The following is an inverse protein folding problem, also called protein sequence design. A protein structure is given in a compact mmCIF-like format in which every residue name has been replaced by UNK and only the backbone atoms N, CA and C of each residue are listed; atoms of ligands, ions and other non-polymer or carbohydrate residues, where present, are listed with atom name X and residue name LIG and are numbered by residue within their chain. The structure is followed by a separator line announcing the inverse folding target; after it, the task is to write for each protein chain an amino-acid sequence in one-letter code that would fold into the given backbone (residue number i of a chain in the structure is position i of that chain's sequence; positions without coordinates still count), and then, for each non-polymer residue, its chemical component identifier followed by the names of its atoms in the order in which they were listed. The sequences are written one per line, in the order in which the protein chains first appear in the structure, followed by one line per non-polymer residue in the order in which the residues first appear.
data_IF_790494438587
#
_entry.id   IF_790494438587
#
_cell.length_a   1.000
_cell.length_b   1.000
_cell.length_c   1.000
_cell.angle_alpha   90.00
_cell.angle_beta   90.00
_cell.angle_gamma   90.00
#
_symmetry.space_group_name_H-M   'P 1'
#
loop_
_entity.id
_entity.type
_entity.pdbx_description
1 polymer ?
#
# COMPACT_ATOMS: atom_id res chain seq x y z
N UNK A 1 0.87 8.71 5.08
CA UNK A 1 0.63 7.64 4.74
C UNK A 1 0.81 7.61 2.69
N UNK A 2 -0.25 7.67 2.23
CA UNK A 2 -0.56 7.51 0.91
C UNK A 2 0.66 8.36 0.11
N UNK A 3 0.78 9.57 0.79
CA UNK A 3 2.21 10.45 0.07
C UNK A 3 3.64 9.68 0.53
N UNK A 4 3.96 8.98 1.24
CA UNK A 4 5.22 8.22 1.30
C UNK A 4 5.01 7.29 0.08
N UNK A 5 3.86 6.55 0.13
CA UNK A 5 4.12 5.22 -0.79
C UNK A 5 3.92 6.03 -2.24
N UNK A 6 3.09 7.54 -2.93
CA UNK A 6 3.25 8.24 -4.21
C UNK A 6 4.85 8.40 -4.12
N UNK A 7 5.66 9.30 -3.11
CA UNK A 7 7.19 9.44 -3.07
C UNK A 7 7.74 8.20 -3.63
N UNK A 8 7.36 7.08 -3.40
CA UNK A 8 8.37 5.73 -3.74
C UNK A 8 8.38 5.20 -4.59
N UNK A 9 6.99 5.04 -5.56
CA UNK A 9 6.38 4.83 -6.73
C UNK A 9 7.16 5.77 -7.62
N UNK A 10 7.76 6.42 -7.30
CA UNK A 10 8.34 8.23 -8.26
C UNK A 10 9.54 7.82 -7.92
N UNK A 11 10.18 7.21 -6.82
CA UNK A 11 11.62 7.08 -6.76
C UNK A 11 12.13 5.98 -7.37
N UNK A 12 11.35 4.79 -7.92
CA UNK A 12 11.53 3.54 -8.10
C UNK A 12 11.61 3.60 -9.55
N UNK A 13 10.44 4.29 -10.03
CA UNK A 13 9.76 4.17 -11.67
C UNK A 13 10.39 3.98 -12.56
N UNK A 14 11.81 4.70 -12.70
CA UNK A 14 13.52 4.42 -13.14
C UNK A 14 14.16 2.90 -12.96
N UNK A 15 13.58 2.38 -11.99
CA UNK A 15 14.61 1.32 -11.59
C UNK A 15 14.32 0.17 -11.24
N UNK A 16 12.44 0.19 -11.43
CA UNK A 16 12.20 -1.13 -11.05
C UNK A 16 12.15 -2.37 -12.41
N UNK A 17 12.88 -3.12 -12.19
CA UNK A 17 13.18 -3.70 -13.32
C UNK A 17 12.22 -5.41 -13.02
N UNK A 18 11.00 -6.15 -13.06
CA UNK A 18 10.87 -7.34 -12.45
C UNK A 18 11.85 -8.42 -13.18
N UNK A 19 12.12 -8.47 -14.28
CA UNK A 19 13.44 -9.00 -15.16
C UNK A 19 14.83 -9.25 -14.24
N UNK A 20 14.94 -8.16 -13.74
CA UNK A 20 16.51 -8.56 -12.81
C UNK A 20 16.08 -7.64 -12.13
N UNK A 21 15.46 -8.10 -10.95
CA UNK A 21 15.67 -7.85 -9.15
C UNK A 21 16.50 -6.91 -8.36
N UNK A 22 17.41 -7.04 -9.24
CA UNK A 22 18.49 -6.43 -7.92
C UNK A 22 18.96 -5.28 -9.04
N UNK A 23 18.54 -5.01 -9.91
CA UNK A 23 18.84 -3.78 -10.81
C UNK A 23 18.49 -2.49 -9.97
N UNK A 24 19.44 -1.72 -9.75
CA UNK A 24 19.07 -0.67 -8.99
C UNK A 24 18.81 -0.73 -7.54
N UNK A 25 18.68 -2.05 -7.11
CA UNK A 25 18.99 -2.05 -5.67
C UNK A 25 19.54 -0.78 -4.59
N UNK A 26 20.62 -0.05 -4.93
CA UNK A 26 20.94 0.86 -4.16
C UNK A 26 20.10 2.08 -4.13
N UNK A 27 19.67 2.48 -5.24
CA UNK A 27 18.88 3.26 -5.11
C UNK A 27 17.35 3.15 -4.54
N UNK A 28 16.98 1.99 -5.01
CA UNK A 28 15.78 1.43 -4.13
C UNK A 28 15.91 1.72 -2.66
N UNK A 29 17.12 1.46 -2.17
CA UNK A 29 17.47 0.65 -0.54
C UNK A 29 16.65 2.51 0.04
N UNK A 30 16.07 2.09 1.10
CA UNK A 30 15.46 3.26 2.16
C UNK A 30 16.64 2.83 3.71
N UNK A 31 17.00 3.81 4.33
CA UNK A 31 17.27 4.22 5.09
C UNK A 31 16.28 4.40 6.60
N UNK A 32 15.22 4.07 6.80
CA UNK A 32 14.28 4.42 7.19
C UNK A 32 14.61 5.36 8.69
N UNK A 33 15.40 4.41 9.62
CA UNK A 33 15.87 5.33 10.93
C UNK A 33 17.59 5.18 10.35
N UNK A 34 18.34 5.82 11.03
CA UNK A 34 19.58 6.00 11.69
C UNK A 34 19.96 6.77 12.60
N UNK A 35 20.17 6.34 14.03
CA UNK A 35 20.59 6.86 15.12
C UNK A 35 19.00 7.12 16.04
N UNK A 36 18.77 8.62 15.92
CA UNK A 36 17.71 9.38 16.22
C UNK A 36 17.14 10.23 14.39
N UNK A 37 17.63 9.50 13.96
CA UNK A 37 17.00 10.61 12.93
C UNK A 37 16.41 9.70 11.87
N UNK A 38 14.59 9.75 10.95
CA UNK A 38 14.30 9.01 10.38
C UNK A 38 14.79 9.61 8.72
N UNK A 39 14.30 8.88 8.19
CA UNK A 39 14.20 9.39 6.71
C UNK A 39 14.06 10.44 6.39
N UNK A 40 14.47 11.68 5.66
CA UNK A 40 14.19 12.96 5.38
C UNK A 40 12.58 12.76 5.18
N UNK A 41 12.92 11.93 4.06
CA UNK A 41 11.37 11.97 3.50
C UNK A 41 9.80 11.81 4.27
N UNK A 42 10.40 10.66 4.68
CA UNK A 42 9.61 9.92 5.88
C UNK A 42 8.78 10.98 6.90
N UNK A 43 9.92 11.83 7.58
CA UNK A 43 10.06 12.57 8.89
C UNK A 43 9.47 14.00 7.95
N UNK A 44 9.25 14.72 6.37
CA UNK A 44 8.93 15.53 6.00
C UNK A 44 7.28 15.53 5.88
N UNK A 45 6.89 14.29 5.42
CA UNK A 45 5.48 13.60 5.26
C UNK A 45 5.05 13.20 6.61
N UNK A 46 5.33 13.13 7.56
CA UNK A 46 4.61 13.06 8.49
C UNK A 46 4.32 14.04 9.51
N UNK A 47 5.93 15.11 9.59
CA UNK A 47 5.14 16.47 10.18
C UNK A 47 4.06 17.28 9.08
N UNK A 48 4.07 16.66 7.75
CA UNK A 48 3.00 17.47 6.64
C UNK A 48 1.58 17.15 7.43
N UNK A 49 1.55 16.11 8.01
CA UNK A 49 0.23 15.78 8.61
C UNK A 49 -0.02 15.81 10.27
N UNK A 50 0.84 16.41 11.04
CA UNK A 50 0.91 16.85 12.73
C UNK A 50 1.30 15.53 13.35
N UNK A 51 2.03 14.64 12.80
CA UNK A 51 3.38 13.17 13.11
C UNK A 51 4.27 14.07 13.78
N UNK A 52 4.17 14.32 14.95
CA UNK A 52 5.87 14.35 15.43
C UNK A 52 6.73 13.97 15.41
N UNK A 53 8.10 14.09 15.14
CA UNK A 53 9.39 13.31 14.38
C UNK A 53 9.58 12.51 15.15
N UNK A 54 9.87 12.92 16.65
CA UNK A 54 10.51 11.96 17.24
C UNK A 54 9.59 10.94 18.20
N UNK A 55 8.21 11.09 18.33
CA UNK A 55 7.22 10.06 18.41
C UNK A 55 7.55 8.99 17.76
N UNK A 56 7.51 9.21 16.29
CA UNK A 56 7.55 8.63 14.72
C UNK A 56 8.84 7.88 14.75
N UNK A 57 9.93 8.41 15.50
CA UNK A 57 11.31 7.97 15.43
C UNK A 57 11.05 6.74 16.65
N UNK A 58 11.03 7.17 17.63
CA UNK A 58 10.45 6.44 19.41
C UNK A 58 9.86 4.60 18.67
N UNK A 59 8.62 4.75 17.64
CA UNK A 59 8.52 3.88 17.21
C UNK A 59 9.11 2.62 16.37
N UNK A 60 10.38 3.10 16.05
CA UNK A 60 11.46 1.66 15.36
C UNK A 60 12.23 1.77 16.62
N UNK A 61 12.21 0.17 16.63
CA UNK A 61 13.39 -0.69 17.57
C UNK A 61 14.92 -0.11 17.61
N UNK A 62 15.40 0.28 16.17
CA UNK A 62 17.19 0.56 16.19
C UNK A 62 17.30 1.07 14.90
N UNK A 63 18.42 1.64 14.19
CA UNK A 63 18.61 1.57 12.85
C UNK A 63 17.84 0.78 12.12
N UNK A 64 17.02 1.14 11.25
CA UNK A 64 16.05 0.22 10.15
C UNK A 64 16.20 0.46 8.67
N UNK A 65 16.93 -0.67 7.92
CA UNK A 65 16.91 -0.52 6.03
C UNK A 65 16.18 -1.23 5.49
N UNK A 66 15.49 -0.99 4.52
CA UNK A 66 14.56 -1.83 3.87
C UNK A 66 15.23 -1.62 2.52
N UNK A 67 14.98 -2.77 1.69
CA UNK A 67 15.41 -3.24 0.74
C UNK A 67 13.95 -3.57 -0.21
N UNK A 68 13.47 -2.92 -1.24
CA UNK A 68 12.37 -2.97 -1.93
C UNK A 68 12.69 -3.70 -3.48
N UNK A 69 12.39 -4.87 -3.41
CA UNK A 69 12.72 -5.40 -4.98
C UNK A 69 11.73 -5.85 -5.35
N UNK A 70 11.41 -6.30 -6.93
CA UNK A 70 10.30 -6.72 -7.52
C UNK A 70 10.68 -8.48 -6.48
N UNK A 71 9.16 -8.77 -6.30
CA UNK A 71 9.29 -10.00 -5.38
C UNK A 71 9.68 -10.18 -4.28
N UNK A 72 10.45 -9.21 -3.85
CA UNK A 72 10.51 -9.24 -2.38
C UNK A 72 11.01 -8.15 -1.54
N UNK A 73 10.20 -7.76 -0.34
CA UNK A 73 10.60 -6.40 0.71
C UNK A 73 10.96 -6.94 1.72
N UNK A 74 12.38 -6.81 2.34
CA UNK A 74 13.66 -7.43 2.76
C UNK A 74 13.76 -5.71 4.37
N UNK A 75 13.65 -6.36 5.54
CA UNK A 75 14.45 -5.18 6.11
C UNK A 75 15.45 -5.57 7.28
N UNK A 76 16.84 -4.74 7.51
CA UNK A 76 17.29 -5.22 8.15
C UNK A 76 17.72 -4.11 9.50
N UNK A 77 18.13 -4.58 10.56
CA UNK A 77 17.99 -3.98 11.93
C UNK A 77 19.22 -4.12 12.55
N UNK A 78 19.55 -3.64 13.48
CA UNK A 78 21.01 -3.38 13.12
C UNK A 78 21.26 -4.52 14.39
N UNK A 79 20.18 -4.33 15.39
CA UNK A 79 20.43 -5.27 16.34
C UNK A 79 19.77 -6.84 16.45
N UNK A 80 19.58 -7.05 15.09
CA UNK A 80 19.23 -8.40 15.02
C UNK A 80 19.80 -8.88 14.04
N UNK A 81 20.16 -10.12 14.01
CA UNK A 81 21.29 -10.93 13.24
C UNK A 81 20.58 -11.08 12.03
N UNK A 82 19.22 -10.99 11.54
CA UNK A 82 18.86 -12.14 10.45
C UNK A 82 18.12 -10.96 9.52
N UNK A 83 18.29 -11.11 8.42
CA UNK A 83 17.37 -10.20 7.65
C UNK A 83 15.84 -10.76 7.82
N UNK A 84 14.63 -9.74 7.72
CA UNK A 84 13.47 -10.02 8.24
C UNK A 84 12.66 -10.08 6.67
N UNK A 85 12.19 -10.62 5.90
CA UNK A 85 11.10 -10.70 4.54
C UNK A 85 9.82 -10.17 5.82
N UNK A 86 9.80 -8.54 5.05
CA UNK A 86 8.31 -8.45 5.22
C UNK A 86 7.57 -8.76 4.26
N UNK A 87 7.83 -9.10 2.92
CA UNK A 87 6.74 -9.50 1.38
C UNK A 87 7.60 -10.59 0.54
N UNK A 88 6.73 -10.83 0.05
CA UNK A 88 7.53 -12.42 -0.79
C UNK A 88 6.83 -12.40 -1.83
N UNK A 89 6.60 -12.72 -3.04
CA UNK A 89 5.94 -12.97 -4.08
C UNK A 89 6.39 -12.74 -5.45
N UNK A 90 5.45 -12.92 -6.45
CA UNK A 90 5.61 -13.04 -7.54
C UNK A 90 5.89 -11.37 -7.98
N UNK A 91 6.80 -11.39 -9.00
CA UNK A 91 7.52 -10.44 -9.29
C UNK A 91 6.38 -8.96 -9.82
N UNK A 92 5.52 -9.81 -10.52
CA UNK A 92 4.31 -9.28 -11.61
C UNK A 92 2.72 -9.70 -10.59
N UNK A 93 2.97 -9.77 -9.32
CA UNK A 93 2.16 -9.55 -8.17
C UNK A 93 0.96 -8.65 -8.52
N UNK A 94 1.01 -7.42 -9.26
CA UNK A 94 0.48 -6.16 -9.74
C UNK A 94 -0.67 -6.49 -11.00
N UNK A 95 -0.76 -7.84 -11.50
CA UNK A 95 -1.56 -8.27 -12.32
C UNK A 95 -1.67 -9.16 -12.56
N UNK A 96 -1.34 -9.77 -11.17
CA UNK A 96 -2.11 -11.24 -10.59
C UNK A 96 -3.79 -11.04 -10.12
N UNK A 97 -4.65 -11.27 -10.38
CA UNK A 97 -6.45 -11.25 -9.81
C UNK A 97 -6.23 -12.36 -8.42
N UNK A 98 -6.80 -11.44 -7.59
CA UNK A 98 -6.91 -12.31 -6.40
C UNK A 98 -8.52 -13.05 -6.74
N UNK A 99 -9.30 -14.19 -6.55
CA UNK A 99 -10.01 -14.53 -7.01
C UNK A 99 -10.88 -14.54 -5.49
N UNK A 100 -12.37 -14.08 -5.86
CA UNK A 100 -13.00 -13.33 -4.37
C UNK A 100 -14.58 -14.17 -5.05
N UNK A 101 -15.07 -14.77 -3.87
CA UNK A 101 -16.14 -15.77 -4.02
C UNK A 101 -17.67 -14.84 -4.45
N UNK A 102 -18.22 -14.73 -5.16
CA UNK A 102 -19.25 -14.25 -5.76
C UNK A 102 -19.93 -13.19 -4.86
N UNK A 103 -20.82 -14.04 -3.96
CA UNK A 103 -21.50 -13.24 -2.26
C UNK A 103 -20.98 -12.11 -1.97
N UNK A 104 -19.26 -12.67 -1.49
CA UNK A 104 -18.92 -11.48 -1.00
C UNK A 104 -18.61 -10.53 -1.65
N UNK A 105 -18.02 -10.51 -3.05
CA UNK A 105 -17.57 -9.32 -4.00
C UNK A 105 -19.24 -8.52 -4.21
N UNK A 106 -20.35 -9.04 -3.61
CA UNK A 106 -21.92 -8.44 -3.85
C UNK A 106 -21.19 -7.59 -2.40
N UNK A 107 -21.37 -8.26 -1.73
CA UNK A 107 -22.00 -7.88 -0.55
C UNK A 107 -20.79 -6.39 0.10
N UNK A 108 -19.62 -6.38 -0.69
CA UNK A 108 -18.18 -5.73 -1.01
C UNK A 108 -18.87 -4.32 -1.66
N UNK A 109 -19.80 -4.50 -2.57
CA UNK A 109 -20.28 -3.62 -4.00
C UNK A 109 -21.20 -2.77 -3.60
N UNK A 110 -22.33 -3.58 -2.12
CA UNK A 110 -23.58 -3.36 -2.06
C UNK A 110 -24.17 -1.79 -1.62
N UNK A 111 -22.97 -1.43 -0.65
CA UNK A 111 -22.96 0.12 -0.15
C UNK A 111 -23.05 0.72 -1.63
N UNK A 112 -22.03 0.55 -2.50
CA UNK A 112 -21.73 1.61 -3.92
C UNK A 112 -22.86 1.86 -4.62
N UNK A 113 -23.60 0.10 -4.73
CA UNK A 113 -24.62 0.16 -5.22
C UNK A 113 -26.20 0.88 -4.96
N UNK A 114 -26.00 0.68 -3.49
CA UNK A 114 -27.05 1.28 -2.69
C UNK A 114 -26.66 2.86 -2.99
N UNK A 115 -25.46 3.43 -2.77
CA UNK A 115 -25.64 4.63 -2.85
C UNK A 115 -26.12 5.62 -4.42
N UNK A 116 -25.28 4.75 -5.58
CA UNK A 116 -26.27 4.84 -6.81
C UNK A 116 -27.14 5.01 -6.71
N UNK A 117 -28.50 4.24 -6.32
CA UNK A 117 -29.81 3.89 -6.49
C UNK A 117 -30.43 4.47 -5.96
N UNK A 118 -29.65 5.02 -4.83
CA UNK A 118 -30.79 6.19 -3.83
C UNK A 118 -30.42 7.78 -4.68
N UNK A 119 -29.33 7.84 -4.86
CA UNK A 119 -28.75 9.19 -5.52
C UNK A 119 -29.26 8.98 -7.30
N UNK A 120 -29.48 8.06 -8.00
CA UNK A 120 -30.11 7.98 -9.23
C UNK A 120 -31.74 7.93 -9.03
N UNK A 121 -32.45 8.00 -8.01
CA UNK A 121 -33.70 8.05 -7.75
C UNK A 121 -34.38 9.81 -7.41
N UNK A 122 -33.03 10.72 -7.03
CA UNK A 122 -34.31 11.78 -7.67
C UNK A 122 -34.43 12.26 -9.10
N UNK A 123 -34.50 11.08 -9.94
CA UNK A 123 -35.35 11.64 -11.22
C UNK A 123 -36.61 10.45 -11.61
N UNK A 124 -36.61 9.39 -10.49
CA UNK A 124 -37.64 8.61 -11.42
C UNK A 124 -38.02 7.68 -9.82
N UNK A 125 -39.23 9.09 -8.95
CA UNK A 125 -40.04 8.45 -8.41
C UNK A 125 -41.33 8.47 -9.44
N UNK A 126 -41.64 7.63 -10.32
CA UNK A 126 -42.58 7.16 -10.92
C UNK A 126 -42.48 5.80 -11.94
N UNK A 127 -42.30 4.68 -11.09
CA UNK A 127 -42.81 3.25 -11.64
C UNK A 127 -41.92 2.62 -10.49
N UNK A 128 -42.67 2.07 -9.69
CA UNK A 128 -42.52 1.20 -8.94
C UNK A 128 -42.86 -0.38 -9.97
N UNK A 129 -41.85 -0.91 -10.84
CA UNK A 129 -41.72 -2.00 -11.34
C UNK A 129 -41.09 -3.30 -10.26
N UNK A 130 -41.85 -3.94 -10.00
CA UNK A 130 -41.95 -5.43 -9.05
C UNK A 130 -40.55 -6.23 -9.76
N UNK A 131 -39.68 -6.11 -9.21
CA UNK A 131 -38.81 -7.28 -9.39
C UNK A 131 -39.06 -8.25 -8.81
N UNK A 132 -40.12 -9.38 -9.33
CA UNK A 132 -40.00 -10.71 -9.20
C UNK A 132 -38.55 -11.74 -9.45
N UNK A 133 -38.06 -11.91 -8.50
CA UNK A 133 -37.43 -13.06 -8.19
C UNK A 133 -38.30 -15.08 -8.41
N UNK A 134 -38.08 -15.22 -9.30
CA UNK A 134 -38.63 -16.93 -9.11
C UNK A 134 -37.55 -17.53 -8.70
N UNK A 135 -37.63 -18.64 -7.76
CA UNK A 135 -37.91 -19.99 -8.23
C UNK A 135 -38.93 -20.71 -8.18
#
# INVERSE_FOLDING_TARGET
MESYSNHLARRFLGKWKPEEPEYGEKERTLMIKAGDCLDQILSTIATSIGIVEEDLAACFPSLMIAYCNPGVVSCQVMNYAHMITVWMGDVNADVNFTPIPDGIAFFCETPAILYNVLNSNGNVMDKTNVVTTSC
#
